data_IF_428234243447
#
_entry.id   IF_428234243447
#
_cell.length_a   1.000
_cell.length_b   1.000
_cell.length_c   1.000
_cell.angle_alpha   90.00
_cell.angle_beta   90.00
_cell.angle_gamma   90.00
#
_symmetry.space_group_name_H-M   'P 1'
#
loop_
_entity.id
_entity.type
_entity.pdbx_description
1 polymer ?
#
# COMPACT_ATOMS: atom_id res chain seq x y z
N UNK A 1 18.22 7.37 -12.17
CA UNK A 1 19.09 8.38 -13.16
C UNK A 1 20.58 7.81 -11.55
N UNK A 2 21.26 9.48 -11.97
CA UNK A 2 22.49 9.35 -11.27
C UNK A 2 22.41 9.59 -9.90
N UNK A 3 21.46 10.28 -9.15
CA UNK A 3 21.46 10.92 -7.77
C UNK A 3 20.80 9.49 -6.83
N UNK A 4 21.13 9.55 -5.09
CA UNK A 4 20.14 9.25 -4.17
C UNK A 4 18.71 9.73 -4.06
N UNK A 5 17.53 8.82 -3.99
CA UNK A 5 16.63 9.92 -4.03
C UNK A 5 16.36 9.16 -2.37
N UNK A 6 15.30 10.49 -1.42
CA UNK A 6 15.27 9.83 -0.66
C UNK A 6 13.32 9.70 -0.46
N UNK A 7 13.06 8.74 -0.23
CA UNK A 7 11.74 8.54 -0.33
C UNK A 7 10.69 8.27 1.17
N UNK A 8 9.27 8.41 0.72
CA UNK A 8 8.42 7.29 2.08
C UNK A 8 8.71 6.06 2.03
N UNK A 9 9.52 5.38 1.25
CA UNK A 9 9.77 4.29 0.94
C UNK A 9 11.37 3.83 1.02
N UNK A 10 11.99 4.60 1.29
CA UNK A 10 12.92 4.70 2.37
C UNK A 10 14.36 5.33 0.66
N UNK A 11 15.56 4.81 0.89
CA UNK A 11 16.50 5.27 0.00
C UNK A 11 16.67 4.71 -1.07
N UNK A 12 16.46 5.02 -2.07
CA UNK A 12 16.30 4.32 -3.72
C UNK A 12 17.66 5.31 -4.42
N UNK A 13 19.17 3.98 -4.55
CA UNK A 13 20.10 3.99 -5.13
C UNK A 13 20.04 4.48 -6.26
N UNK A 14 21.10 5.15 -7.02
CA UNK A 14 21.41 5.54 -8.49
C UNK A 14 21.39 4.35 -8.95
N UNK A 15 20.98 3.98 -10.91
CA UNK A 15 21.26 3.23 -11.58
C UNK A 15 20.74 1.78 -11.25
N UNK A 16 19.58 1.77 -10.99
CA UNK A 16 18.67 0.78 -10.41
C UNK A 16 19.56 0.00 -9.28
N UNK A 17 20.20 0.76 -8.06
CA UNK A 17 20.47 -0.30 -7.22
C UNK A 17 19.72 -0.97 -6.33
N UNK A 18 18.85 -0.09 -5.91
CA UNK A 18 18.07 -1.32 -5.27
C UNK A 18 16.59 -0.81 -5.66
N UNK A 19 15.37 -1.57 -5.16
CA UNK A 19 14.02 -1.92 -5.12
C UNK A 19 13.30 -1.49 -3.82
N UNK A 20 12.25 -0.89 -3.36
CA UNK A 20 12.06 -1.09 -2.57
C UNK A 20 10.48 -1.28 -2.54
N UNK A 21 9.50 -2.06 -1.99
CA UNK A 21 8.37 -2.41 -1.88
C UNK A 21 7.39 -2.14 -0.56
N UNK A 22 5.92 -1.79 -0.56
CA UNK A 22 4.91 -2.04 0.21
C UNK A 22 4.18 -2.61 0.33
N UNK A 23 3.41 -2.95 1.11
CA UNK A 23 2.07 -3.95 1.66
C UNK A 23 2.18 -5.59 1.84
N UNK A 24 1.68 -6.01 2.44
CA UNK A 24 1.84 -7.60 2.99
C UNK A 24 1.42 -8.46 2.38
N UNK A 25 1.13 -8.31 0.67
CA UNK A 25 1.29 -8.96 -0.26
C UNK A 25 -0.04 -9.78 0.18
N UNK A 26 0.10 -10.95 0.00
CA UNK A 26 -1.44 -11.98 0.29
C UNK A 26 -1.69 -11.77 1.74
N UNK A 27 -1.56 -10.99 2.58
CA UNK A 27 -2.19 -10.85 3.91
C UNK A 27 -2.68 -9.26 3.72
N UNK A 28 -2.62 -8.73 2.67
CA UNK A 28 -3.20 -7.55 2.55
C UNK A 28 -4.72 -7.12 2.68
N UNK A 29 -5.28 -6.39 3.38
CA UNK A 29 -6.89 -6.78 3.18
C UNK A 29 -7.43 -5.93 2.04
N UNK A 30 -6.92 -4.96 1.61
CA UNK A 30 -7.52 -4.58 0.02
C UNK A 30 -6.94 -5.24 -0.85
N UNK A 31 -6.14 -5.98 -0.99
CA UNK A 31 -5.47 -6.84 -2.11
C UNK A 31 -6.61 -8.36 -2.02
N UNK A 32 -6.76 -8.99 -0.96
CA UNK A 32 -8.14 -10.04 -0.46
C UNK A 32 -9.51 -9.66 -0.93
N UNK A 33 -9.99 -8.26 -0.83
CA UNK A 33 -11.20 -7.38 -0.97
C UNK A 33 -11.13 -6.86 -2.01
N UNK A 34 -10.84 -6.97 -3.27
CA UNK A 34 -9.76 -6.34 -4.40
C UNK A 34 -11.16 -4.89 -4.84
N UNK A 35 -12.61 -5.46 -4.57
CA UNK A 35 -13.62 -4.61 -5.11
C UNK A 35 -14.60 -3.91 -4.00
N UNK A 36 -13.82 -3.95 -2.89
CA UNK A 36 -14.00 -2.86 -1.32
C UNK A 36 -15.39 -3.94 -1.00
N UNK A 37 -15.72 -4.93 -1.21
CA UNK A 37 -17.11 -5.61 -0.92
C UNK A 37 -17.52 -5.79 0.23
N UNK A 38 -16.51 -5.68 0.93
CA UNK A 38 -17.00 -5.58 2.66
C UNK A 38 -16.08 -4.72 3.36
N UNK A 39 -15.35 -3.74 2.86
CA UNK A 39 -14.71 -2.73 3.26
C UNK A 39 -15.25 -1.39 3.02
N UNK A 40 -15.68 -1.15 3.92
CA UNK A 40 -16.32 0.53 3.25
C UNK A 40 -16.53 1.21 4.71
N UNK A 41 -17.06 2.57 4.38
CA UNK A 41 -17.50 3.22 5.93
C UNK A 41 -18.26 2.40 7.00
N UNK A 42 -17.73 2.74 8.18
CA UNK A 42 -18.11 2.07 9.53
C UNK A 42 -17.95 0.75 9.48
N UNK A 43 -16.46 -0.09 8.41
CA UNK A 43 -15.99 -1.15 8.99
C UNK A 43 -15.24 -1.41 10.24
N UNK A 44 -14.98 -2.39 10.58
CA UNK A 44 -13.89 -2.02 12.41
C UNK A 44 -13.25 -2.71 11.87
N UNK A 45 -11.62 -2.17 12.36
CA UNK A 45 -11.04 -3.11 12.61
C UNK A 45 -9.49 -3.06 13.36
N UNK A 46 -9.01 -3.81 13.58
CA UNK A 46 -7.39 -3.27 13.92
C UNK A 46 -6.38 -2.15 13.79
N UNK A 47 -6.49 -1.21 14.61
CA UNK A 47 -5.94 0.09 14.41
C UNK A 47 -4.88 0.39 14.73
N UNK A 48 -3.42 -0.10 15.35
CA UNK A 48 -2.32 0.59 16.29
C UNK A 48 -2.55 -0.45 17.48
N UNK A 49 -2.94 -1.64 17.29
CA UNK A 49 -2.99 -2.27 18.45
C UNK A 49 -4.57 -2.28 19.03
N UNK A 50 -5.33 -1.16 18.94
CA UNK A 50 -6.53 -0.75 19.32
C UNK A 50 -7.84 -1.02 18.12
N UNK A 51 -8.73 -0.45 18.59
CA UNK A 51 -10.01 -0.64 17.83
C UNK A 51 -10.19 0.74 16.85
N UNK A 52 -10.31 0.33 15.72
CA UNK A 52 -10.25 2.09 14.49
C UNK A 52 -11.56 1.43 13.90
N UNK A 53 -11.76 2.40 12.86
CA UNK A 53 -12.85 1.99 12.27
C UNK A 53 -12.38 2.62 10.10
N UNK A 54 -13.01 2.31 9.49
CA UNK A 54 -12.55 3.01 8.18
C UNK A 54 -13.54 3.98 8.14
N UNK A 55 -12.82 5.50 8.05
CA UNK A 55 -14.21 7.07 8.30
C UNK A 55 -14.71 7.46 6.65
N UNK A 56 -13.67 6.77 5.72
CA UNK A 56 -13.56 7.11 4.32
C UNK A 56 -12.73 6.70 3.01
N UNK A 57 -13.06 6.96 1.89
CA UNK A 57 -12.04 6.34 0.82
C UNK A 57 -10.61 7.58 1.41
N UNK A 58 -9.09 7.02 1.36
CA UNK A 58 -8.17 7.79 1.67
C UNK A 58 -8.46 8.92 0.09
N UNK A 59 -7.66 10.32 0.37
CA UNK A 59 -7.23 11.00 -0.97
C UNK A 59 -6.46 10.47 -2.12
N UNK A 60 -6.13 9.11 -1.70
CA UNK A 60 -5.55 8.19 -3.14
C UNK A 60 -6.47 7.80 -3.58
N UNK A 61 -7.73 7.61 -3.23
CA UNK A 61 -8.48 6.20 -3.76
C UNK A 61 -8.89 6.87 -4.80
N UNK A 62 -7.98 5.67 -5.95
CA UNK A 62 -8.28 5.64 -7.41
C UNK A 62 -8.62 4.28 -7.81
N UNK A 63 -9.75 3.47 -8.01
CA UNK A 63 -10.65 2.10 -7.96
C UNK A 63 -10.27 1.82 -9.50
N UNK A 64 -10.47 2.66 -10.76
CA UNK A 64 -10.18 2.54 -11.82
C UNK A 64 -8.96 2.17 -12.50
N UNK A 65 -8.08 1.19 -12.12
CA UNK A 65 -7.05 0.92 -12.57
C UNK A 65 -7.31 -0.56 -13.17
N UNK A 66 -6.01 -0.93 -13.98
CA UNK A 66 -6.02 -2.25 -14.88
C UNK A 66 -6.01 -2.89 -13.47
N UNK A 67 -6.82 -4.24 -13.38
CA UNK A 67 -6.86 -5.70 -12.90
C UNK A 67 -6.72 -6.60 -13.45
N UNK A 68 -6.16 -7.99 -13.00
CA UNK A 68 -6.04 -9.30 -13.48
C UNK A 68 -6.91 -10.22 -13.42
N UNK A 69 -7.05 -11.23 -14.08
CA UNK A 69 -8.39 -11.92 -13.53
C UNK A 69 -8.67 -12.55 -12.64
N UNK A 70 -8.15 -12.32 -11.14
CA UNK A 70 -7.93 -12.60 -9.85
C UNK A 70 -8.39 -11.27 -9.27
N UNK A 71 -8.88 -9.98 -10.22
CA UNK A 71 -9.40 -8.66 -9.11
C UNK A 71 -8.59 -7.91 -8.98
N UNK A 72 -7.17 -8.61 -8.58
CA UNK A 72 -6.24 -7.64 -7.92
C UNK A 72 -6.02 -6.49 -8.78
N UNK A 73 -5.90 -5.36 -8.23
CA UNK A 73 -5.12 -4.59 -8.79
C UNK A 73 -3.28 -4.03 -9.72
N UNK A 74 -3.23 -4.07 -10.76
CA UNK A 74 -1.91 -3.99 -11.39
C UNK A 74 -1.10 -2.64 -10.58
N UNK A 75 -1.76 -1.90 -10.12
CA UNK A 75 -1.40 -0.30 -9.54
C UNK A 75 -1.60 -0.20 -8.08
N UNK A 76 -1.16 0.84 -7.64
CA UNK A 76 -2.30 1.74 -6.73
C UNK A 76 -3.55 1.55 -6.93
N UNK A 77 -4.45 1.24 -5.96
CA UNK A 77 -6.04 1.70 -6.63
C UNK A 77 -6.62 2.08 -5.12
N UNK A 78 -6.88 1.33 -4.30
CA UNK A 78 -7.71 1.25 -2.56
C UNK A 78 -6.69 2.20 -2.07
N UNK A 79 -7.19 3.11 -1.43
CA UNK A 79 -6.83 4.16 -0.25
C UNK A 79 -7.85 4.13 1.08
N UNK A 80 -7.89 3.92 2.06
CA UNK A 80 -8.65 4.33 3.33
C UNK A 80 -8.32 5.38 4.02
N UNK A 81 -9.09 6.02 4.74
CA UNK A 81 -8.54 6.92 5.90
C UNK A 81 -9.46 6.61 6.81
N UNK A 82 -8.65 6.29 8.00
CA UNK A 82 -9.11 5.39 9.23
C UNK A 82 -9.26 6.52 10.35
N UNK A 83 -10.09 6.07 11.12
CA UNK A 83 -9.78 7.00 12.61
C UNK A 83 -10.22 5.44 13.76
N UNK A 84 -9.57 6.38 15.10
CA UNK A 84 -9.58 5.27 16.18
C UNK A 84 -9.07 6.32 17.16
N UNK A 85 -9.14 5.53 18.54
CA UNK A 85 -8.82 6.45 19.75
C UNK A 85 -7.40 6.03 20.29
N UNK A 86 -6.35 6.95 20.07
CA UNK A 86 -5.33 6.90 20.38
C UNK A 86 -4.51 6.18 22.02
N UNK A 87 -5.70 6.41 22.83
CA UNK A 87 -5.65 6.46 24.51
C UNK A 87 -5.75 4.80 24.63
N UNK A 88 -6.61 3.66 23.45
CA UNK A 88 -6.68 2.82 23.69
C UNK A 88 -5.40 2.07 22.66
N UNK A 89 -4.35 2.31 21.67
CA UNK A 89 -3.48 1.76 20.82
C UNK A 89 -2.04 1.70 21.51
N UNK A 90 -1.40 0.61 21.47
CA UNK A 90 -0.26 0.20 21.65
C UNK A 90 1.21 0.77 20.78
N UNK A 91 2.41 0.85 21.44
CA UNK A 91 3.39 1.84 20.79
C UNK A 91 4.60 0.58 19.87
N UNK A 92 3.61 -0.94 20.30
CA UNK A 92 4.33 -2.14 19.23
C UNK A 92 3.89 -1.91 17.73
N UNK A 93 2.37 -0.97 17.99
CA UNK A 93 1.72 -0.87 16.33
C UNK A 93 1.37 0.48 16.09
N UNK A 94 1.86 1.20 16.78
CA UNK A 94 1.93 2.83 16.24
C UNK A 94 3.05 3.81 16.95
N UNK A 95 4.23 3.64 16.01
CA UNK A 95 5.45 4.17 16.25
C UNK A 95 5.84 5.27 15.22
N UNK A 96 6.06 6.23 15.82
CA UNK A 96 7.04 7.44 15.12
C UNK A 96 8.26 7.07 14.23
N UNK A 97 8.27 7.68 13.29
CA UNK A 97 9.52 7.01 12.60
C UNK A 97 9.98 8.37 12.28
N UNK A 98 11.74 8.55 11.95
CA UNK A 98 11.86 9.73 11.51
C UNK A 98 12.96 9.00 9.90
N UNK A 99 12.56 9.56 8.74
CA UNK A 99 13.18 8.81 7.35
C UNK A 99 14.35 9.87 7.20
N UNK A 100 15.36 9.47 6.61
CA UNK A 100 16.68 10.11 6.28
C UNK A 100 16.33 10.99 5.21
N UNK A 101 16.12 12.59 4.73
CA UNK A 101 15.57 12.76 3.44
C UNK A 101 13.88 13.31 3.61
N UNK A 102 13.38 12.29 4.36
CA UNK A 102 11.80 12.51 4.10
C UNK A 102 11.16 13.05 5.07
N UNK A 103 11.78 13.15 6.23
CA UNK A 103 11.35 13.44 7.20
C UNK A 103 10.50 12.85 8.13
N UNK A 104 9.78 13.21 9.10
CA UNK A 104 8.91 12.87 10.19
C UNK A 104 7.72 11.89 9.41
N UNK A 105 7.90 10.68 9.75
CA UNK A 105 6.54 9.39 9.31
C UNK A 105 6.16 9.02 11.10
N UNK A 106 5.57 7.73 10.17
CA UNK A 106 4.74 6.81 11.63
C UNK A 106 4.72 5.59 11.10
N UNK A 107 5.14 4.95 11.62
CA UNK A 107 4.45 3.20 11.26
C UNK A 107 3.27 2.89 12.12
N UNK A 108 2.14 2.24 11.29
CA UNK A 108 0.52 2.14 11.75
C UNK A 108 0.37 0.59 11.62
N UNK A 109 0.54 -0.54 12.53
CA UNK A 109 -0.47 -1.63 12.11
C UNK A 109 -1.89 -1.87 11.74
N UNK A 110 -2.14 -1.77 11.10
CA UNK A 110 -3.51 -2.01 10.44
C UNK A 110 -4.03 -3.63 10.12
N UNK A 111 -5.05 -4.11 10.27
CA UNK A 111 -5.92 -5.54 10.13
C UNK A 111 -7.27 -5.15 10.34
N UNK A 112 -7.54 -5.98 9.19
CA UNK A 112 -8.96 -5.78 8.40
C UNK A 112 -9.82 -7.14 8.52
N UNK A 113 -10.48 -7.54 9.35
CA UNK A 113 -10.84 -8.83 9.23
C UNK A 113 -12.39 -8.73 7.87
N UNK A 114 -12.06 -9.78 6.74
CA UNK A 114 -12.88 -10.22 5.73
C UNK A 114 -13.46 -11.16 5.49
N UNK A 115 -15.02 -11.12 6.06
CA UNK A 115 -16.17 -11.93 6.39
C UNK A 115 -16.43 -12.72 4.89
N UNK A 116 -16.37 -14.15 4.87
CA UNK A 116 -16.71 -15.13 3.96
C UNK A 116 -18.30 -15.01 3.32
N UNK A 117 -18.35 -14.02 2.55
CA UNK A 117 -19.51 -13.97 2.48
C UNK A 117 -20.68 -14.74 1.26
N UNK A 118 -19.50 -15.47 0.25
CA UNK A 118 -19.73 -16.34 -1.04
C UNK A 118 -18.23 -16.84 -1.65
N UNK A 119 -18.18 -17.84 -2.44
CA UNK A 119 -17.69 -18.66 -2.87
C UNK A 119 -16.65 -17.66 -3.39
N UNK A 120 -17.21 -16.81 -4.29
CA UNK A 120 -16.50 -15.33 -5.15
C UNK A 120 -15.46 -14.71 -4.12
N UNK A 121 -16.07 -14.64 -2.68
CA UNK A 121 -15.22 -13.57 -1.41
C UNK A 121 -14.44 -14.41 -1.54
N UNK A 122 -14.83 -15.41 -1.03
CA UNK A 122 -13.63 -16.79 -1.15
C UNK A 122 -12.32 -17.03 -1.68
N UNK A 123 -12.75 -17.02 -2.81
CA UNK A 123 -11.91 -16.96 -4.11
C UNK A 123 -10.59 -15.97 -3.54
N UNK A 124 -11.34 -14.60 -3.43
CA UNK A 124 -10.38 -13.04 -3.40
C UNK A 124 -9.30 -13.42 -2.08
N UNK A 125 -9.75 -13.96 -0.97
CA UNK A 125 -9.17 -13.92 0.07
C UNK A 125 -8.24 -15.52 0.10
N UNK A 126 -8.21 -15.94 -1.10
CA UNK A 126 -7.15 -17.06 -1.09
C UNK A 126 -6.34 -16.86 -2.24
N UNK A 127 -5.83 -15.42 -2.65
CA UNK A 127 -5.16 -15.11 -3.62
C UNK A 127 -3.66 -15.27 -3.33
N UNK A 128 -2.87 -15.81 -3.68
CA UNK A 128 -1.31 -16.23 -3.14
C UNK A 128 -0.40 -14.66 -4.15
N UNK A 129 0.99 -14.54 -3.34
CA UNK A 129 1.87 -13.64 -3.63
C UNK A 129 2.13 -13.71 -5.05
N UNK A 130 2.83 -14.72 -5.54
CA UNK A 130 2.78 -15.12 -7.28
C UNK A 130 1.65 -14.63 -7.87
N UNK A 131 0.71 -14.11 -7.57
CA UNK A 131 -0.60 -13.43 -8.20
C UNK A 131 -0.92 -12.55 -8.54
N UNK A 132 -0.01 -11.41 -7.48
CA UNK A 132 -0.36 -10.14 -7.07
C UNK A 132 1.05 -9.56 -7.83
N UNK A 133 0.88 -8.82 -8.94
CA UNK A 133 1.73 -8.20 -9.62
C UNK A 133 1.27 -6.65 -9.83
N UNK A 134 2.70 -5.81 -9.57
CA UNK A 134 2.49 -4.65 -9.65
C UNK A 134 3.61 -3.99 -10.55
N UNK A 135 3.76 -2.50 -10.73
CA UNK A 135 4.18 -2.04 -11.77
C UNK A 135 6.03 -1.65 -10.97
N UNK A 136 7.02 -1.58 -11.93
CA UNK A 136 8.09 -0.74 -11.43
C UNK A 136 8.44 0.09 -12.08
N UNK A 137 8.57 1.11 -10.94
CA UNK A 137 8.29 2.54 -10.62
C UNK A 137 9.84 3.57 -10.26
N UNK A 138 9.98 4.23 -11.50
CA UNK A 138 11.08 5.11 -11.13
C UNK A 138 10.74 6.24 -11.06
N UNK A 139 11.17 6.74 -9.17
CA UNK A 139 10.82 7.86 -8.51
C UNK A 139 12.16 8.68 -9.07
N UNK A 140 12.72 8.57 -9.71
CA UNK A 140 13.72 10.10 -10.27
C UNK A 140 13.16 10.74 -11.16
N UNK A 141 12.51 10.38 -12.37
CA UNK A 141 12.02 10.97 -13.44
C UNK A 141 11.06 10.68 -14.11
N UNK A 142 10.54 8.97 -13.87
CA UNK A 142 9.28 8.34 -14.28
C UNK A 142 8.29 9.22 -13.51
N UNK A 143 8.03 9.14 -12.54
CA UNK A 143 6.94 9.33 -11.33
C UNK A 143 6.53 10.80 -11.38
N UNK A 144 8.02 11.51 -11.03
CA UNK A 144 7.93 13.25 -10.20
C UNK A 144 7.35 13.85 -11.61
N UNK A 145 7.73 13.16 -12.79
CA UNK A 145 7.44 14.49 -14.13
C UNK A 145 6.14 13.43 -15.25
N UNK A 146 5.98 12.69 -14.79
CA UNK A 146 5.02 11.86 -15.53
C UNK A 146 5.34 11.66 -16.88
N UNK A 147 6.85 11.29 -16.64
CA UNK A 147 7.28 10.28 -18.06
C UNK A 147 6.66 9.20 -17.95
N UNK A 148 6.90 8.75 -19.36
CA UNK A 148 6.68 7.45 -19.91
C UNK A 148 7.86 6.35 -18.83
N UNK A 149 7.13 5.02 -18.15
CA UNK A 149 8.03 4.44 -17.61
C UNK A 149 8.15 3.10 -17.96
N UNK A 150 8.47 2.60 -18.73
CA UNK A 150 7.81 0.73 -18.61
C UNK A 150 9.41 0.34 -18.31
N UNK A 151 9.61 -0.50 -17.29
CA UNK A 151 10.46 -1.13 -16.81
C UNK A 151 9.93 -2.35 -15.88
N UNK A 152 8.74 -2.79 -16.58
CA UNK A 152 8.34 -3.92 -16.47
C UNK A 152 7.05 -4.56 -15.09
N UNK A 153 6.60 -5.34 -14.96
CA UNK A 153 5.78 -5.78 -13.77
C UNK A 153 6.85 -7.01 -13.02
N UNK A 154 6.19 -6.99 -11.59
CA UNK A 154 6.52 -7.76 -10.99
C UNK A 154 6.01 -8.59 -9.89
N UNK A 155 5.74 -9.81 -9.52
CA UNK A 155 4.78 -10.45 -8.69
C UNK A 155 6.02 -10.52 -6.78
N UNK A 156 4.45 -10.38 -5.88
CA UNK A 156 5.10 -10.49 -4.75
C UNK A 156 6.01 -11.64 -4.17
N UNK A 157 5.87 -12.37 -4.82
CA UNK A 157 6.59 -14.27 -4.21
C UNK A 157 8.26 -13.85 -4.54
N UNK A 158 8.63 -12.79 -5.77
CA UNK A 158 9.75 -12.59 -6.18
C UNK A 158 10.36 -11.32 -5.49
N UNK A 159 9.47 -10.06 -5.08
CA UNK A 159 9.58 -8.82 -4.26
C UNK A 159 9.93 -9.94 -2.81
N UNK A 160 9.49 -10.97 -2.22
CA UNK A 160 9.56 -11.39 -1.04
C UNK A 160 10.42 -12.04 -1.25
N UNK A 161 11.79 -12.77 -2.20
CA UNK A 161 12.67 -13.74 -2.87
C UNK A 161 13.96 -12.31 -2.08
N UNK A 162 14.03 -11.16 -2.15
CA UNK A 162 15.17 -9.97 -1.81
C UNK A 162 15.30 -9.82 -3.21
N UNK A 163 15.13 -10.53 -3.95
CA UNK A 163 16.13 -9.52 -5.15
C UNK A 163 15.04 -10.08 -6.44
N UNK A 164 15.29 -9.12 -7.73
CA UNK A 164 14.17 -8.87 -8.83
C UNK A 164 15.32 -8.70 -9.87
N UNK A 165 14.64 -9.10 -11.11
CA UNK A 165 15.37 -8.95 -12.41
C UNK A 165 14.81 -7.66 -12.90
N UNK A 166 15.76 -6.60 -13.17
CA UNK A 166 14.87 -4.90 -14.08
C UNK A 166 16.36 -4.94 -15.08
N UNK A 167 15.91 -4.86 -16.34
CA UNK A 167 17.11 -4.52 -17.79
C UNK A 167 18.04 -5.70 -17.64
N UNK A 168 18.02 -7.05 -17.24
CA UNK A 168 19.07 -8.03 -17.18
C UNK A 168 19.91 -7.57 -16.04
N UNK A 169 19.59 -7.10 -15.23
CA UNK A 169 20.80 -6.55 -13.93
C UNK A 169 19.56 -7.54 -12.68
N UNK A 170 20.33 -8.02 -11.63
CA UNK A 170 19.91 -8.17 -10.03
C UNK A 170 19.43 -7.10 -9.53
N UNK A 171 18.96 -6.76 -8.99
CA UNK A 171 18.50 -5.45 -7.95
C UNK A 171 18.21 -6.19 -6.40
N UNK A 172 17.98 -5.71 -5.42
CA UNK A 172 18.13 -5.84 -3.94
C UNK A 172 16.60 -5.38 -3.76
N UNK A 173 15.68 -6.13 -3.16
CA UNK A 173 14.42 -5.77 -2.90
C UNK A 173 13.90 -5.43 -1.47
N UNK A 174 13.23 -4.67 -0.55
CA UNK A 174 13.72 -3.84 0.36
C UNK A 174 12.38 -3.94 0.60
N UNK A 175 11.42 -5.09 1.70
CA UNK A 175 10.06 -4.67 2.21
C UNK A 175 9.70 -3.15 3.20
N UNK A 176 8.99 -2.38 2.76
CA UNK A 176 9.05 -1.34 3.94
C UNK A 176 7.43 -1.86 4.96
N UNK A 177 6.75 -2.54 4.97
CA UNK A 177 5.44 -3.20 5.72
C UNK A 177 6.26 -4.61 5.87
N UNK A 178 6.06 -4.90 7.42
CA UNK A 178 6.59 -5.80 8.06
C UNK A 178 5.63 -7.17 8.20
N UNK A 179 6.26 -8.24 7.32
CA UNK A 179 5.01 -9.42 6.77
C UNK A 179 4.86 -10.33 8.39
N UNK A 180 6.28 -10.21 9.20
CA UNK A 180 5.88 -11.38 10.18
C UNK A 180 5.25 -10.67 11.52
N UNK A 181 5.02 -9.01 11.39
CA UNK A 181 3.77 -7.91 11.95
C UNK A 181 2.54 -8.41 11.57
N UNK A 182 2.36 -8.14 9.96
CA UNK A 182 1.04 -8.57 9.44
C UNK A 182 0.39 -9.96 9.98
N UNK A 183 1.21 -11.14 10.14
CA UNK A 183 1.06 -12.40 10.49
C UNK A 183 0.80 -12.13 12.13
N UNK A 184 1.04 -11.39 12.82
CA UNK A 184 0.88 -11.29 14.29
C UNK A 184 -0.03 -10.18 14.40
N UNK A 185 -0.42 -9.13 13.34
CA UNK A 185 -1.98 -8.70 13.59
C UNK A 185 -2.99 -9.56 13.75
N UNK A 186 -3.02 -10.60 12.17
CA UNK A 186 -3.75 -11.22 11.93
C UNK A 186 -4.27 -12.38 13.28
N UNK A 187 -3.05 -12.73 13.72
CA UNK A 187 -3.45 -13.93 14.42
C UNK A 187 -3.94 -12.70 16.28
N UNK A 188 -3.45 -11.61 16.37
CA UNK A 188 -4.60 -10.77 17.54
C UNK A 188 -5.85 -10.94 17.17
N UNK A 189 -5.86 -10.16 15.75
CA UNK A 189 -7.70 -10.15 15.36
C UNK A 189 -8.70 -11.22 15.35
N UNK A 190 -8.27 -12.35 14.54
CA UNK A 190 -8.76 -13.28 14.87
C UNK A 190 -8.78 -14.07 16.42
N UNK A 191 -7.80 -13.99 17.56
CA UNK A 191 -7.99 -14.06 18.78
C UNK A 191 -9.50 -13.43 19.25
N UNK A 192 -9.60 -12.09 19.23
CA UNK A 192 -10.17 -11.07 19.79
C UNK A 192 -11.71 -11.64 18.96
N UNK A 193 -11.71 -12.09 17.58
CA UNK A 193 -13.26 -12.39 16.97
C UNK A 193 -13.58 -13.59 18.06
N UNK A 194 -12.66 -14.91 18.11
CA UNK A 194 -12.71 -15.79 18.45
C UNK A 194 -13.04 -15.90 20.38
N UNK A 195 -12.89 -14.84 21.07
CA UNK A 195 -13.31 -14.47 22.29
C UNK A 195 -13.98 -13.15 22.34
N UNK A 196 -15.31 -13.32 21.44
CA UNK A 196 -16.34 -12.40 21.58
C UNK A 196 -16.10 -10.44 21.66
N UNK A 197 -14.64 -10.52 21.74
CA UNK A 197 -14.37 -9.36 21.91
C UNK A 197 -14.00 -8.20 20.87
N UNK A 198 -14.43 -8.57 19.31
CA UNK A 198 -14.78 -8.05 17.99
C UNK A 198 -15.10 -8.57 17.44
N UNK A 199 -16.37 -7.83 16.95
CA UNK A 199 -17.50 -8.10 16.26
C UNK A 199 -17.54 -7.37 14.69
N UNK A 200 -17.46 -8.44 13.74
CA UNK A 200 -17.58 -8.14 12.43
C UNK A 200 -18.94 -7.20 12.51
N UNK A 201 -18.71 -5.97 11.49
CA UNK A 201 -19.06 -4.99 10.94
C UNK A 201 -19.46 -5.27 9.59
N UNK A 202 -20.69 -4.83 9.16
CA UNK A 202 -20.65 -4.78 7.69
C UNK A 202 -20.68 -3.13 7.64
N UNK A 203 -20.71 -2.72 6.42
CA UNK A 203 -20.18 -1.15 6.00
C UNK A 203 -21.02 -0.52 6.36
N UNK A 204 -21.38 0.48 6.72
CA UNK A 204 -22.69 1.45 6.84
C UNK A 204 -22.83 2.37 5.36
N UNK A 205 -21.86 1.88 4.84
CA UNK A 205 -21.66 2.25 2.90
C UNK A 205 -20.70 1.88 2.31
N UNK A 206 -20.49 1.32 1.14
CA UNK A 206 -19.49 1.37 0.80
C UNK A 206 -18.44 2.36 0.28
N UNK A 207 -17.47 2.25 -0.42
CA UNK A 207 -16.94 3.07 -0.78
C UNK A 207 -16.64 2.92 -2.71
N UNK A 208 -16.27 3.82 -3.28
CA UNK A 208 -15.89 3.72 -4.21
C UNK A 208 -15.52 2.47 -4.77
N UNK A 209 -15.81 1.76 -5.72
CA UNK A 209 -15.52 0.76 -6.41
C UNK A 209 -14.28 0.45 -8.41
N UNK A 210 -14.29 -0.57 -8.60
CA UNK A 210 -13.69 -0.20 -10.06
C UNK A 210 -14.88 0.05 -11.02
N UNK A 211 -16.13 0.18 -10.93
CA UNK A 211 -16.85 0.53 -11.60
C UNK A 211 -17.51 1.64 -11.46
N UNK A 212 -17.11 2.72 -10.43
CA UNK A 212 -17.41 4.20 -10.01
C UNK A 212 -16.45 4.92 -11.03
N UNK A 213 -17.22 6.18 -11.54
CA UNK A 213 -16.57 6.85 -12.29
C UNK A 213 -15.73 8.06 -11.70
N UNK A 214 -14.90 8.01 -11.60
CA UNK A 214 -13.70 8.37 -10.40
C UNK A 214 -12.94 9.30 -11.59
N UNK A 215 -12.92 10.81 -11.75
CA UNK A 215 -12.11 11.57 -12.85
C UNK A 215 -11.42 12.23 -11.43
N UNK A 216 -9.85 11.64 -12.03
CA UNK A 216 -8.17 12.01 -11.17
C UNK A 216 -8.07 13.25 -12.12
N UNK A 217 -8.09 14.85 -11.35
CA UNK A 217 -7.14 15.69 -11.48
C UNK A 217 -6.08 15.54 -11.00
N UNK A 218 -5.28 15.31 -11.93
CA UNK A 218 -3.58 15.46 -11.84
C UNK A 218 -3.56 17.40 -11.87
N UNK A 219 -2.22 17.56 -11.10
CA UNK A 219 -1.98 18.30 -10.96
C UNK A 219 -1.09 19.15 -11.96
N UNK A 220 -1.03 19.72 -12.71
CA UNK A 220 -0.06 20.06 -14.20
C UNK A 220 1.15 19.41 -14.15
N UNK A 221 1.46 19.03 -14.92
CA UNK A 221 3.46 18.39 -14.44
C UNK A 221 4.21 19.30 -14.64
N UNK A 222 4.84 19.12 -13.40
CA UNK A 222 6.63 20.31 -13.51
C UNK A 222 7.29 19.41 -14.59
N UNK A 223 7.81 20.66 -14.78
CA UNK A 223 9.27 19.89 -15.66
C UNK A 223 10.67 19.85 -14.83
N UNK A 224 11.71 18.98 -15.41
CA UNK A 224 12.92 18.51 -14.83
C UNK A 224 13.17 20.18 -14.16
N UNK A 225 13.93 20.31 -13.30
CA UNK A 225 14.59 21.71 -13.06
C UNK A 225 15.91 21.54 -13.68
N UNK A 226 16.40 22.09 -15.37
CA UNK A 226 17.14 22.42 -15.58
C UNK A 226 18.83 22.59 -14.44
N UNK A 227 19.51 21.70 -14.63
CA UNK A 227 20.83 21.74 -13.85
C UNK A 227 21.27 23.08 -14.67
N UNK A 228 21.19 23.70 -14.59
CA UNK A 228 21.83 25.20 -14.55
C UNK A 228 20.92 26.52 -13.80
N UNK A 229 21.88 27.18 -12.77
CA UNK A 229 21.26 28.42 -12.32
C UNK A 229 20.30 28.70 -10.76
N UNK A 230 19.91 27.69 -11.04
CA UNK A 230 18.60 27.88 -9.51
C UNK A 230 18.90 27.84 -8.47
N UNK A 231 20.08 26.84 -8.00
CA UNK A 231 20.31 26.00 -6.75
C UNK A 231 20.59 27.06 -5.91
N UNK A 232 20.53 28.58 -5.86
CA UNK A 232 20.29 29.84 -4.55
C UNK A 232 19.15 30.11 -4.56
N UNK A 233 18.23 29.53 -4.22
CA UNK A 233 16.74 30.09 -3.47
C UNK A 233 15.88 29.60 -2.77
N UNK A 234 16.58 28.72 -2.43
CA UNK A 234 16.02 27.17 -1.21
C UNK A 234 16.71 27.50 0.10
N UNK A 235 16.48 28.25 0.92
CA UNK A 235 17.17 28.05 2.02
C UNK A 235 15.44 28.35 2.81
#
# INVERSE_FOLDING_TARGET
>A
GDRVIYTYMGILKPKVGNASYSSAGQLSPLLNDPYYRTIGIGTRIFLGGGIGYVAWSGTQHHPNVPRGENGVPFSGAGTLALIGDLKQMDPNWLVGLSFIGYGATMAVGVGIPIPILDEEMLRYTAVKDEDIYCPIVDYDEGYPYCKPMDLGRVNYRDLKSGKIMINGKTVVTTPQSSYPRARQIAQILKGWIQNGQFELTQPVAGIPSADADIVFKSIPAKKPVSTDSDAEKRR
#
